data_IF_399702466853
#
_entry.id   IF_399702466853
#
_cell.length_a   1.000
_cell.length_b   1.000
_cell.length_c   1.000
_cell.angle_alpha   90.00
_cell.angle_beta   90.00
_cell.angle_gamma   90.00
#
_symmetry.space_group_name_H-M   'P 1'
#
loop_
_entity.id
_entity.type
_entity.pdbx_description
1 polymer ?
#
# COMPACT_ATOMS: atom_id res chain seq x y z
N UNK A 1 6.42 -12.02 -12.01
CA UNK A 1 5.81 -12.69 -10.26
C UNK A 1 4.86 -11.94 -10.02
N UNK A 2 3.61 -12.48 -10.17
CA UNK A 2 2.54 -11.61 -9.52
C UNK A 2 2.06 -11.96 -7.76
N UNK A 3 1.82 -10.94 -7.43
CA UNK A 3 1.52 -10.68 -5.77
C UNK A 3 0.37 -10.43 -5.54
N UNK A 4 -0.22 -12.01 -5.82
CA UNK A 4 -1.40 -12.12 -4.80
C UNK A 4 -1.76 -11.44 -4.07
N UNK A 5 -2.54 -9.77 -4.34
CA UNK A 5 -2.72 -9.09 -2.72
C UNK A 5 -3.46 -10.21 -1.95
N UNK A 6 -3.15 -10.35 -1.02
CA UNK A 6 -3.61 -10.98 0.57
C UNK A 6 -4.47 -9.93 1.02
N UNK A 7 -5.20 -9.28 0.78
CA UNK A 7 -5.88 -8.22 1.75
C UNK A 7 -5.71 -8.69 3.77
N UNK A 8 -4.74 -7.69 4.45
CA UNK A 8 -5.15 -7.44 5.59
C UNK A 8 -5.62 -6.76 6.61
N UNK A 9 -5.65 -6.92 7.69
CA UNK A 9 -6.40 -6.15 8.69
C UNK A 9 -5.18 -4.93 9.16
N UNK A 10 -5.53 -3.63 9.11
CA UNK A 10 -4.63 -2.94 9.38
C UNK A 10 -3.96 -3.76 11.14
N UNK A 11 -4.36 -4.15 12.01
CA UNK A 11 -4.29 -4.19 13.56
C UNK A 11 -3.37 -5.73 13.00
N UNK A 12 -3.48 -6.09 12.30
CA UNK A 12 -2.74 -7.29 11.97
C UNK A 12 -1.39 -7.71 10.66
N UNK A 13 -1.50 -6.11 10.27
CA UNK A 13 -0.36 -6.14 9.51
C UNK A 13 1.00 -6.52 10.13
N UNK A 14 1.66 -7.49 9.23
CA UNK A 14 3.44 -7.67 9.92
C UNK A 14 4.43 -6.54 9.26
N UNK A 15 5.54 -6.58 10.04
CA UNK A 15 6.66 -5.35 9.51
C UNK A 15 7.02 -5.32 8.22
N UNK A 16 6.71 -6.47 7.30
CA UNK A 16 7.22 -6.68 5.74
C UNK A 16 6.05 -6.66 4.89
N UNK A 17 4.86 -6.17 5.82
CA UNK A 17 3.32 -6.32 4.21
C UNK A 17 3.26 -5.17 4.56
N UNK A 18 2.72 -4.29 3.15
CA UNK A 18 2.13 -3.37 2.66
C UNK A 18 1.33 -2.66 3.46
N UNK A 19 1.62 -1.49 3.63
CA UNK A 19 0.27 -0.29 4.97
C UNK A 19 -0.81 0.39 4.14
N UNK A 20 -0.80 0.37 2.39
CA UNK A 20 -1.43 0.98 1.72
C UNK A 20 -2.95 0.15 1.98
N UNK A 21 -3.81 1.61 2.24
CA UNK A 21 -5.05 1.09 2.45
C UNK A 21 -5.73 0.94 1.11
N UNK A 22 -6.68 -0.76 1.10
CA UNK A 22 -7.40 -0.54 0.16
C UNK A 22 -8.88 -0.70 0.42
N UNK A 23 -9.58 -1.15 2.05
CA UNK A 23 -10.69 -0.92 2.10
C UNK A 23 -10.82 0.10 3.36
N UNK A 24 -11.51 1.07 4.17
CA UNK A 24 -11.59 2.03 5.20
C UNK A 24 -12.96 1.78 5.75
N UNK A 25 -13.59 0.79 5.56
CA UNK A 25 -14.44 0.30 6.27
C UNK A 25 -14.37 -0.82 7.72
N UNK A 26 -15.30 -0.56 8.60
CA UNK A 26 -14.75 -1.13 9.86
C UNK A 26 -13.93 -2.65 9.78
N UNK A 27 -12.92 -2.81 10.51
CA UNK A 27 -11.76 -3.36 10.11
C UNK A 27 -11.15 -3.26 8.93
N UNK A 28 -10.74 -1.97 8.78
CA UNK A 28 -9.64 -1.39 7.46
C UNK A 28 -8.74 -2.72 6.77
N UNK A 29 -9.00 -2.52 5.71
CA UNK A 29 -8.24 -3.40 4.76
C UNK A 29 -6.29 -2.88 4.70
N UNK A 30 -5.58 -3.60 4.90
CA UNK A 30 -4.08 -2.93 4.09
C UNK A 30 -4.36 -4.02 2.52
N UNK A 31 -3.22 -3.75 1.71
CA UNK A 31 -2.52 -4.54 0.47
C UNK A 31 -2.22 -5.69 1.20
N UNK A 32 -1.12 -5.96 2.21
CA UNK A 32 -0.61 -7.06 2.55
C UNK A 32 0.63 -7.47 1.62
N UNK A 33 0.21 -7.27 0.86
CA UNK A 33 2.05 -7.61 -0.48
C UNK A 33 3.02 -7.28 0.66
N UNK A 34 4.11 -8.15 0.11
CA UNK A 34 5.72 -7.89 0.38
C UNK A 34 5.73 -6.77 0.19
N UNK A 35 7.07 -6.01 1.38
CA UNK A 35 7.07 -4.20 1.05
C UNK A 35 8.74 -4.94 0.17
N UNK A 36 9.00 -3.48 -0.38
CA UNK A 36 10.59 -3.25 -0.67
C UNK A 36 11.25 -2.93 0.69
N UNK A 37 12.37 -3.30 0.86
CA UNK A 37 13.20 -3.13 1.69
C UNK A 37 13.73 -1.88 2.16
N UNK A 38 13.13 -1.59 3.31
CA UNK A 38 13.07 -0.32 4.02
C UNK A 38 11.71 0.51 3.91
N UNK A 39 10.79 0.13 3.00
CA UNK A 39 9.73 0.79 3.03
C UNK A 39 8.21 0.13 3.80
N UNK A 40 7.19 1.13 3.88
CA UNK A 40 6.20 0.61 4.29
C UNK A 40 5.24 0.28 3.01
N UNK A 41 5.49 0.47 1.91
CA UNK A 41 4.59 -0.07 0.71
C UNK A 41 5.03 -1.54 -0.31
N UNK A 42 4.45 -1.78 -0.72
CA UNK A 42 4.81 -2.98 -2.18
C UNK A 42 5.37 -2.20 -3.78
N UNK A 43 5.83 -2.43 -4.37
CA UNK A 43 6.50 -1.62 -5.61
C UNK A 43 5.48 -1.27 -6.36
N UNK A 44 3.89 -1.76 -6.20
CA UNK A 44 2.78 -0.45 -7.46
C UNK A 44 2.74 0.28 -5.98
N UNK A 45 2.88 0.47 -5.00
CA UNK A 45 2.24 1.40 -3.79
C UNK A 45 2.89 1.83 -3.30
N UNK A 46 4.40 1.40 -3.58
CA UNK A 46 5.43 2.96 -3.64
C UNK A 46 5.73 3.84 -4.47
N UNK A 47 5.13 3.24 -5.66
CA UNK A 47 5.40 3.94 -6.98
C UNK A 47 3.92 5.37 -7.01
N UNK A 48 3.01 4.85 -5.85
CA UNK A 48 2.06 5.80 -5.63
C UNK A 48 2.15 7.16 -4.82
N UNK A 49 2.53 6.69 -3.38
CA UNK A 49 2.93 7.49 -2.76
C UNK A 49 4.34 8.02 -2.63
N UNK A 50 5.52 7.52 -3.34
CA UNK A 50 6.26 8.45 -3.96
C UNK A 50 6.20 9.04 -5.28
N UNK A 51 5.32 8.78 -5.82
CA UNK A 51 5.41 9.72 -7.43
C UNK A 51 5.07 11.41 -6.98
N UNK A 52 6.45 11.60 -7.82
CA UNK A 52 6.22 13.62 -7.54
C UNK A 52 4.74 13.76 -8.02
N UNK A 53 4.54 15.36 -7.05
CA UNK A 53 2.96 15.54 -7.30
C UNK A 53 2.73 15.82 -8.68
N UNK A 54 1.35 14.92 -9.08
CA UNK A 54 1.21 14.93 -10.80
C UNK A 54 0.98 16.55 -10.73
N UNK A 55 1.57 17.33 -11.74
CA UNK A 55 0.89 18.90 -11.96
C UNK A 55 0.05 19.30 -11.80
N UNK A 56 -0.97 19.32 -10.09
CA UNK A 56 -2.02 19.61 -10.48
C UNK A 56 -2.80 20.66 -11.61
N UNK A 57 -3.65 20.02 -12.65
CA UNK A 57 -4.26 21.04 -13.57
C UNK A 57 -4.36 21.82 -13.19
N UNK A 58 -4.33 22.93 -13.53
CA UNK A 58 -5.05 24.30 -13.08
C UNK A 58 -5.77 24.38 -14.06
N UNK A 59 -6.98 24.48 -13.52
CA UNK A 59 -8.31 24.40 -14.09
C UNK A 59 -8.92 25.89 -13.57
#
# INVERSE_FOLDING_TARGET
MSTTSTAVSILAAAHDQCRFIVSDKPGALCCGARTVLGSSWCIPHHRLVYTTPQARRAR
#
